data_IF_695376958763
#
_entry.id   IF_695376958763
#
_cell.length_a   1.000
_cell.length_b   1.000
_cell.length_c   1.000
_cell.angle_alpha   90.00
_cell.angle_beta   90.00
_cell.angle_gamma   90.00
#
_symmetry.space_group_name_H-M   'P 1'
#
loop_
_entity.id
_entity.type
_entity.pdbx_description
1 polymer ?
#
# COMPACT_ATOMS: atom_id res chain seq x y z
N UNK A 1 -5.49 -8.75 -16.32
CA UNK A 1 -5.88 -9.14 -15.51
C UNK A 1 -5.79 -8.03 -13.99
N UNK A 2 -6.92 -8.01 -13.42
CA UNK A 2 -6.65 -7.52 -12.05
C UNK A 2 -5.73 -8.44 -10.80
N UNK A 3 -4.55 -7.94 -10.14
CA UNK A 3 -4.15 -8.78 -9.19
C UNK A 3 -4.53 -9.09 -7.86
N UNK A 4 -4.95 -7.51 -7.33
CA UNK A 4 -6.03 -7.34 -6.28
C UNK A 4 -7.60 -6.53 -6.06
N UNK A 5 -8.14 -6.12 -5.23
CA UNK A 5 -9.05 -5.92 -4.89
C UNK A 5 -9.09 -5.29 -3.67
N UNK A 6 -10.18 -4.56 -3.40
CA UNK A 6 -9.77 -3.13 -2.29
C UNK A 6 -11.20 -3.81 -1.19
N UNK A 7 -10.75 -3.97 0.24
CA UNK A 7 -11.95 -4.52 0.72
C UNK A 7 -13.54 -3.49 1.15
N UNK A 8 -14.32 -3.83 0.97
CA UNK A 8 -15.29 -3.22 1.40
C UNK A 8 -15.22 -2.27 3.05
N UNK A 9 -14.69 -2.43 3.80
CA UNK A 9 -14.28 -2.21 4.97
C UNK A 9 -13.71 -0.83 4.51
N UNK A 10 -13.77 0.16 5.38
CA UNK A 10 -12.82 1.29 5.54
C UNK A 10 -12.21 1.47 6.90
N UNK A 11 -10.67 1.73 7.36
CA UNK A 11 -10.28 1.96 8.34
C UNK A 11 -9.63 3.48 8.46
N UNK A 12 -10.32 4.38 8.96
CA UNK A 12 -8.91 6.02 9.28
C UNK A 12 -8.20 6.02 9.95
N UNK A 13 -7.52 6.43 9.61
CA UNK A 13 -5.80 6.81 9.71
C UNK A 13 -5.66 8.30 10.73
N UNK A 14 -5.34 8.75 11.11
CA UNK A 14 -5.36 10.06 11.51
C UNK A 14 -3.26 9.65 11.79
N UNK A 15 -3.00 11.21 11.19
CA UNK A 15 -1.59 11.66 10.76
C UNK A 15 -1.59 13.08 10.97
N UNK A 16 -0.92 13.93 11.30
CA UNK A 16 -0.09 15.19 11.37
C UNK A 16 0.75 15.78 10.38
N UNK A 17 0.46 16.90 10.22
CA UNK A 17 1.05 17.70 8.34
C UNK A 17 0.70 18.68 9.40
N UNK A 18 2.01 19.50 8.72
CA UNK A 18 1.81 20.98 9.45
C UNK A 18 1.62 21.10 10.63
N UNK A 19 1.52 20.21 11.56
CA UNK A 19 1.01 20.49 13.41
C UNK A 19 -1.00 20.58 13.05
N UNK A 20 -1.20 20.27 12.09
CA UNK A 20 -2.65 19.89 11.64
C UNK A 20 -2.87 18.62 11.67
N UNK A 21 -3.75 18.33 12.63
CA UNK A 21 -4.14 16.24 12.50
C UNK A 21 -4.80 16.57 11.63
N UNK A 22 -4.91 15.37 10.32
CA UNK A 22 -5.42 15.45 9.57
C UNK A 22 -6.21 13.42 9.26
N UNK A 23 -6.83 13.09 8.86
CA UNK A 23 -7.67 12.24 8.92
C UNK A 23 -7.97 11.50 7.04
N UNK A 24 -7.24 10.53 6.68
CA UNK A 24 -7.81 9.57 5.75
C UNK A 24 -8.15 7.98 5.49
N UNK A 25 -9.11 7.85 5.07
CA UNK A 25 -10.20 6.69 4.63
C UNK A 25 -9.31 5.50 3.73
N UNK A 26 -8.86 4.70 4.58
CA UNK A 26 -8.00 3.57 3.86
C UNK A 26 -8.96 2.37 3.67
N UNK A 27 -8.60 1.73 2.50
CA UNK A 27 -9.13 0.25 2.26
C UNK A 27 -8.20 -1.29 2.17
N UNK A 28 -8.23 -1.85 2.67
CA UNK A 28 -7.01 -2.86 2.62
C UNK A 28 -6.52 -3.52 1.21
N UNK A 29 -5.92 -3.59 1.34
CA UNK A 29 -5.50 -4.50 -0.33
C UNK A 29 -5.51 -6.13 -0.05
N UNK A 30 -6.32 -6.87 -0.95
CA UNK A 30 -6.74 -8.63 -0.81
C UNK A 30 -6.46 -8.93 -2.59
N UNK A 31 -5.39 -9.68 -2.84
CA UNK A 31 -5.09 -10.30 -3.65
C UNK A 31 -6.11 -11.44 -4.17
N UNK A 32 -6.36 -11.35 -5.71
CA UNK A 32 -7.91 -12.16 -6.23
C UNK A 32 -6.84 -12.96 -7.07
N UNK A 33 -5.62 -13.36 -7.35
CA UNK A 33 -4.80 -14.30 -8.42
C UNK A 33 -3.73 -14.28 -7.79
N UNK A 34 -2.79 -15.51 -7.79
CA UNK A 34 -1.51 -15.57 -7.49
C UNK A 34 -0.52 -15.08 -8.31
N UNK A 35 0.11 -14.61 -7.84
CA UNK A 35 1.66 -13.05 -8.36
C UNK A 35 2.75 -13.47 -7.37
N UNK A 36 3.98 -13.18 -7.84
CA UNK A 36 5.25 -13.70 -7.43
C UNK A 36 5.15 -14.50 -5.97
N UNK A 37 5.15 -14.44 -4.98
CA UNK A 37 5.15 -15.05 -3.61
C UNK A 37 3.77 -14.68 -3.13
N UNK A 38 3.02 -14.10 -3.62
CA UNK A 38 1.45 -13.59 -2.97
C UNK A 38 0.52 -14.87 -3.27
N UNK A 39 -0.29 -15.26 -2.70
CA UNK A 39 -1.49 -16.36 -3.06
C UNK A 39 -2.55 -15.43 -3.12
N UNK A 40 -3.92 -15.96 -3.81
CA UNK A 40 -5.00 -15.57 -4.10
C UNK A 40 -5.41 -15.60 -2.63
N UNK A 41 -6.19 -14.48 -2.29
CA UNK A 41 -7.30 -14.14 -1.06
C UNK A 41 -5.97 -13.47 0.29
N UNK A 42 -4.61 -13.58 -0.14
CA UNK A 42 -3.95 -13.11 1.05
C UNK A 42 -4.27 -11.38 1.48
N UNK A 43 -4.61 -11.06 1.86
CA UNK A 43 -4.63 -9.71 2.24
C UNK A 43 -3.37 -9.00 2.90
N UNK A 44 -2.96 -7.98 2.36
CA UNK A 44 -2.16 -6.78 2.71
C UNK A 44 -2.21 -5.80 2.94
N UNK A 45 -1.34 -4.64 3.15
CA UNK A 45 -1.54 -3.45 3.95
C UNK A 45 -2.77 -2.16 3.38
N UNK A 46 -2.61 -1.50 3.66
CA UNK A 46 -3.93 -0.02 3.66
C UNK A 46 -3.30 0.32 2.95
N UNK A 47 -4.29 1.05 1.68
CA UNK A 47 -4.80 1.98 1.02
C UNK A 47 -5.49 3.26 0.60
N UNK A 48 -5.51 4.62 0.56
CA UNK A 48 -6.57 5.57 0.13
C UNK A 48 -7.11 5.61 -0.79
N UNK A 49 -6.38 5.16 -2.20
CA UNK A 49 -7.21 5.30 -4.26
C UNK A 49 -6.06 3.76 -4.15
N UNK A 50 -6.89 3.32 -5.45
CA UNK A 50 -6.10 2.31 -6.28
C UNK A 50 -5.19 2.40 -7.26
N UNK A 51 -5.17 4.24 -7.38
CA UNK A 51 -3.85 4.66 -8.01
C UNK A 51 -2.38 4.21 -6.87
N UNK A 52 -2.45 3.90 -5.64
CA UNK A 52 -1.79 3.67 -4.99
C UNK A 52 -0.32 2.58 -5.11
N UNK A 53 -1.26 1.44 -5.40
CA UNK A 53 -0.73 0.24 -5.65
C UNK A 53 -0.99 0.14 -7.45
N UNK A 54 0.20 -0.12 -8.18
CA UNK A 54 0.06 -0.55 -9.14
C UNK A 54 -0.75 -1.90 -9.49
N UNK A 55 -1.69 -2.55 -10.29
CA UNK A 55 -2.19 -3.53 -10.98
C UNK A 55 -1.11 -4.61 -11.43
N UNK A 56 -0.72 -3.68 -12.22
CA UNK A 56 0.85 -4.67 -12.67
C UNK A 56 2.07 -4.74 -12.41
N UNK A 57 2.89 -5.60 -12.53
CA UNK A 57 3.98 -6.10 -11.75
C UNK A 57 3.66 -6.87 -10.84
N UNK A 58 4.98 -6.96 -9.71
CA UNK A 58 4.27 -7.65 -8.82
C UNK A 58 4.46 -6.79 -7.30
N UNK A 59 4.61 -5.57 -7.39
CA UNK A 59 4.92 -4.89 -6.43
C UNK A 59 3.37 -4.99 -5.48
N UNK A 60 3.79 -5.12 -3.94
CA UNK A 60 2.90 -5.79 -2.93
C UNK A 60 3.41 -5.10 -1.59
N UNK A 61 2.26 -4.74 -0.69
CA UNK A 61 2.38 -4.29 0.82
C UNK A 61 1.82 -5.55 1.31
N UNK A 62 2.93 -5.68 1.75
CA UNK A 62 2.66 -7.56 2.61
C UNK A 62 2.02 -7.76 4.30
N UNK A 63 2.64 -6.13 4.94
CA UNK A 63 2.18 -6.61 6.60
C UNK A 63 0.90 -5.61 6.46
N UNK A 64 0.03 -6.13 7.15
CA UNK A 64 -1.75 -5.98 7.78
C UNK A 64 -1.69 -4.49 8.10
N UNK A 65 -0.54 -4.19 8.77
CA UNK A 65 -0.34 -2.59 9.23
C UNK A 65 0.30 -1.35 8.80
N UNK A 66 0.52 -1.69 7.52
CA UNK A 66 1.36 -0.85 6.57
C UNK A 66 0.37 -0.23 5.56
N UNK A 67 0.63 1.41 5.53
CA UNK A 67 -0.01 1.93 5.16
C UNK A 67 0.56 2.95 4.02
N UNK A 68 -0.08 3.38 3.02
CA UNK A 68 0.21 3.80 2.17
C UNK A 68 -0.61 4.65 1.51
N UNK A 69 -0.85 6.25 1.39
CA UNK A 69 -1.34 6.95 1.00
C UNK A 69 -1.23 8.37 0.50
N UNK A 70 -2.24 9.38 0.41
CA UNK A 70 -1.42 11.15 0.39
C UNK A 70 -0.60 11.21 -0.76
N UNK A 71 -0.43 10.30 -2.16
CA UNK A 71 -0.15 10.71 -3.05
C UNK A 71 1.47 9.41 -3.60
N UNK A 72 1.40 8.39 -2.92
CA UNK A 72 2.27 7.27 -3.08
C UNK A 72 1.72 7.04 -4.33
N UNK A 73 3.18 6.18 -5.00
CA UNK A 73 2.99 5.77 -6.03
C UNK A 73 3.61 4.47 -5.82
N UNK A 74 3.50 2.96 -5.56
CA UNK A 74 4.31 2.36 -6.02
C UNK A 74 3.97 0.83 -7.21
N UNK A 75 5.00 1.02 -7.96
CA UNK A 75 4.81 0.18 -9.02
C UNK A 75 6.28 -0.89 -9.58
N UNK A 76 6.39 -1.40 -10.60
CA UNK A 76 7.18 -2.70 -10.70
C UNK A 76 7.01 -4.42 -9.88
N UNK A 77 8.34 -4.22 -9.25
CA UNK A 77 8.41 -5.62 -8.17
C UNK A 77 8.03 -4.69 -6.92
N UNK A 78 8.17 -3.31 -6.36
CA UNK A 78 8.45 -3.10 -5.51
C UNK A 78 7.96 -3.88 -3.98
N UNK A 79 8.33 -4.06 -2.88
CA UNK A 79 8.50 -4.94 -2.18
C UNK A 79 8.21 -3.85 -0.88
N UNK A 80 6.74 -3.93 -0.36
CA UNK A 80 7.11 -3.17 1.25
C UNK A 80 6.46 -4.10 2.42
N UNK A 81 7.71 -4.51 3.31
CA UNK A 81 7.70 -5.35 4.44
C UNK A 81 7.26 -4.86 5.52
N UNK A 82 7.26 -5.64 6.77
CA UNK A 82 7.24 -5.09 8.22
C UNK A 82 6.16 -3.71 8.28
N UNK A 83 5.99 -3.65 9.52
CA UNK A 83 4.64 -2.04 9.39
C UNK A 83 5.26 -0.94 9.11
N UNK A 84 5.02 -0.16 8.19
CA UNK A 84 5.71 0.72 7.24
C UNK A 84 4.47 1.63 6.94
N UNK A 85 5.02 2.86 6.57
CA UNK A 85 3.99 4.25 6.36
C UNK A 85 4.92 5.07 5.17
N UNK A 86 4.26 4.93 3.81
CA UNK A 86 4.09 5.78 2.76
C UNK A 86 3.23 6.99 2.46
N UNK A 87 3.75 7.94 2.46
CA UNK A 87 2.56 8.79 2.15
C UNK A 87 3.43 10.29 0.97
N UNK A 88 2.40 11.36 0.66
CA UNK A 88 3.10 12.16 0.24
C UNK A 88 3.77 11.69 -1.26
N UNK A 89 4.77 12.70 -2.15
CA UNK A 89 5.22 12.44 -3.36
C UNK A 89 5.92 11.32 -3.32
N UNK A 90 5.97 10.13 -2.80
CA UNK A 90 6.80 9.04 -2.95
C UNK A 90 6.29 8.29 -4.15
N UNK A 91 7.51 7.68 -4.96
CA UNK A 91 7.83 7.06 -5.82
C UNK A 91 8.15 5.65 -5.74
N UNK A 92 7.74 4.57 -5.39
CA UNK A 92 8.70 3.46 -4.98
C UNK A 92 8.38 2.70 -6.45
N UNK A 93 9.10 2.72 -7.20
CA UNK A 93 9.21 1.70 -8.26
C UNK A 93 10.22 0.97 -8.58
N UNK A 94 10.37 0.08 -9.84
CA UNK A 94 11.15 -0.78 -9.97
C UNK A 94 11.51 -2.40 -9.33
N UNK A 95 12.74 -2.29 -8.33
CA UNK A 95 12.46 -3.06 -7.26
C UNK A 95 13.53 -2.86 -6.08
N UNK A 96 12.83 -1.41 -5.82
CA UNK A 96 12.96 -0.89 -4.70
C UNK A 96 12.15 -1.77 -3.92
N UNK A 97 13.01 -1.87 -1.96
CA UNK A 97 12.62 -3.15 -0.72
C UNK A 97 12.40 -1.96 0.31
N UNK A 98 11.71 -1.71 0.81
CA UNK A 98 11.29 -1.06 1.96
C UNK A 98 11.02 -2.22 3.17
N UNK A 99 11.53 -1.99 4.18
CA UNK A 99 11.09 -2.96 5.36
C UNK A 99 11.32 -2.24 6.52
N UNK A 100 9.80 -2.02 7.38
CA UNK A 100 9.51 -1.16 8.90
C UNK A 100 9.96 0.16 8.77
N UNK A 101 9.53 0.94 7.64
CA UNK A 101 9.97 1.98 7.41
C UNK A 101 9.07 3.49 7.03
N UNK A 102 9.07 4.19 7.85
CA UNK A 102 8.47 5.59 7.22
C UNK A 102 9.28 6.75 6.20
N UNK A 103 8.15 6.84 5.13
CA UNK A 103 8.81 7.56 4.01
C UNK A 103 7.64 8.79 3.73
N UNK A 104 8.09 10.09 3.72
CA UNK A 104 7.16 10.89 3.30
C UNK A 104 7.70 12.05 2.50
#
# INVERSE_FOLDING_TARGET
MRKYRLSEEQRAFSYQEDGTKKNVLLRQIIAISDFNDVIAGTAGGWIDRETVLAQEGNCWIYDQNAIAFGGAVISGNTRITGTSVLWGEVYATDNVWYDNSEIS
#
